data_IF_001084941514
#
_entry.id   IF_001084941514
#
_cell.length_a   1.000
_cell.length_b   1.000
_cell.length_c   1.000
_cell.angle_alpha   90.00
_cell.angle_beta   90.00
_cell.angle_gamma   90.00
#
_symmetry.space_group_name_H-M   'P 1'
#
loop_
_entity.id
_entity.type
_entity.pdbx_description
1 polymer ?
#
# COMPACT_ATOMS: atom_id res chain seq x y z
N UNK A 1 28.73 38.48 24.78
CA UNK A 1 28.72 37.28 24.48
C UNK A 1 28.42 36.23 25.37
N UNK A 2 28.34 36.54 26.71
CA UNK A 2 27.19 35.95 27.00
C UNK A 2 25.54 35.31 27.06
N UNK A 3 25.05 36.00 26.62
CA UNK A 3 24.12 35.70 26.07
C UNK A 3 23.90 36.04 24.48
N UNK A 4 24.83 35.34 23.89
CA UNK A 4 24.81 34.68 22.25
C UNK A 4 25.49 32.74 23.04
N UNK A 5 26.14 32.73 24.13
CA UNK A 5 26.85 31.34 24.71
C UNK A 5 25.15 30.84 25.55
N UNK A 6 24.33 31.56 26.18
CA UNK A 6 23.06 30.76 26.30
C UNK A 6 21.76 30.49 25.53
N UNK A 7 22.21 31.98 24.52
CA UNK A 7 21.03 31.32 23.32
C UNK A 7 21.46 30.01 22.60
N UNK A 8 22.40 29.79 22.41
CA UNK A 8 23.32 28.39 21.58
C UNK A 8 23.12 27.62 22.63
N UNK A 9 23.16 27.41 24.08
CA UNK A 9 22.76 26.20 25.17
C UNK A 9 21.52 25.67 25.15
N UNK A 10 20.44 27.06 24.97
CA UNK A 10 18.83 26.62 25.24
C UNK A 10 18.58 26.31 23.97
N UNK A 11 18.96 26.68 22.50
CA UNK A 11 18.64 25.75 21.33
C UNK A 11 18.95 24.38 21.80
N UNK A 12 20.41 24.13 22.00
CA UNK A 12 20.74 23.14 22.33
C UNK A 12 19.96 21.90 22.75
N UNK A 13 19.61 22.26 23.98
CA UNK A 13 18.41 21.73 25.07
C UNK A 13 17.06 21.66 24.58
N UNK A 14 16.55 22.57 23.42
CA UNK A 14 15.32 22.00 22.56
C UNK A 14 15.35 21.25 21.54
N UNK A 15 16.68 21.32 20.67
CA UNK A 15 16.80 20.19 19.84
C UNK A 15 17.02 19.10 20.57
N UNK A 16 18.31 18.63 21.71
CA UNK A 16 18.15 17.63 22.35
C UNK A 16 17.04 16.71 22.54
N UNK A 17 15.92 17.60 23.26
CA UNK A 17 14.63 17.48 23.91
C UNK A 17 13.86 17.02 22.74
N UNK A 18 13.64 17.94 21.92
CA UNK A 18 12.79 17.00 20.54
C UNK A 18 13.43 15.89 20.00
N UNK A 19 14.37 15.77 19.71
CA UNK A 19 15.21 14.40 19.40
C UNK A 19 15.15 13.28 20.55
N UNK A 20 15.14 13.31 21.88
CA UNK A 20 14.31 12.74 22.45
C UNK A 20 13.05 12.07 22.52
N UNK A 21 11.84 12.89 22.49
CA UNK A 21 10.84 12.73 22.62
C UNK A 21 10.39 11.91 20.79
N UNK A 22 11.56 12.47 19.79
CA UNK A 22 11.12 11.08 18.86
C UNK A 22 11.52 10.10 18.65
N UNK A 23 12.82 9.96 19.48
CA UNK A 23 12.92 8.65 19.36
C UNK A 23 11.86 8.02 20.87
N UNK A 24 11.60 8.24 21.33
CA UNK A 24 10.87 7.35 22.38
C UNK A 24 9.32 7.25 21.68
N UNK A 25 8.71 8.43 21.09
CA UNK A 25 7.65 8.07 20.18
C UNK A 25 7.98 6.48 19.07
N UNK A 26 8.92 6.59 18.55
CA UNK A 26 9.56 6.24 17.34
C UNK A 26 9.77 4.51 17.87
N UNK A 27 10.02 4.03 19.89
CA UNK A 27 9.97 3.17 20.33
C UNK A 27 8.81 2.17 20.73
N UNK A 28 7.82 3.66 20.86
CA UNK A 28 6.72 3.17 21.45
C UNK A 28 5.92 2.46 19.90
N UNK A 29 6.24 3.19 19.31
CA UNK A 29 5.31 2.80 17.61
C UNK A 29 5.48 1.24 17.20
N UNK A 30 6.86 1.14 17.62
CA UNK A 30 7.48 -0.37 17.65
C UNK A 30 7.29 -1.36 18.40
N UNK A 31 7.24 -1.00 19.63
CA UNK A 31 6.45 -1.85 20.65
C UNK A 31 5.20 -1.86 20.58
N UNK A 32 4.06 -1.25 20.10
CA UNK A 32 2.95 -1.36 20.03
C UNK A 32 2.86 -2.71 19.14
N UNK A 33 3.28 -2.14 17.71
CA UNK A 33 3.00 -2.65 17.00
C UNK A 33 3.55 -3.92 16.45
N UNK A 34 5.00 -4.50 17.37
CA UNK A 34 5.21 -5.66 17.67
C UNK A 34 4.43 -6.83 18.54
N UNK A 35 3.55 -5.96 19.73
CA UNK A 35 2.37 -6.40 20.37
C UNK A 35 1.14 -6.92 19.68
N UNK A 36 1.02 -6.38 18.44
CA UNK A 36 0.35 -6.74 17.63
C UNK A 36 -1.22 -5.70 17.99
N UNK A 37 -0.84 -4.73 17.97
CA UNK A 37 -1.69 -3.76 18.30
C UNK A 37 -2.13 -2.87 16.99
N UNK A 38 -3.36 -3.62 16.29
CA UNK A 38 -3.67 -3.30 15.17
C UNK A 38 -4.13 -1.92 14.93
N UNK A 39 -4.75 -0.97 16.29
CA UNK A 39 -4.64 0.10 15.59
C UNK A 39 -3.50 0.86 14.92
N UNK A 40 -2.54 1.14 15.93
CA UNK A 40 -1.41 1.33 15.93
C UNK A 40 -0.50 0.78 14.25
N UNK A 41 -0.94 0.00 14.03
CA UNK A 41 -0.04 -1.05 12.77
C UNK A 41 -0.91 -0.06 11.49
N UNK A 42 -2.54 0.28 11.88
CA UNK A 42 -3.21 0.77 10.65
C UNK A 42 -2.81 2.01 10.24
N UNK A 43 -2.70 2.80 11.84
CA UNK A 43 -2.33 4.38 11.67
C UNK A 43 -0.22 4.53 10.97
N UNK A 44 0.16 3.47 10.96
CA UNK A 44 1.46 3.13 10.68
C UNK A 44 1.12 3.50 9.20
N UNK A 45 0.51 2.73 8.62
CA UNK A 45 0.41 2.26 7.43
C UNK A 45 -0.47 3.30 6.79
N UNK A 46 -1.80 3.95 7.28
CA UNK A 46 -2.27 5.49 6.99
C UNK A 46 -0.90 6.50 6.89
N UNK A 47 -0.46 6.85 7.77
CA UNK A 47 0.85 7.75 7.70
C UNK A 47 1.23 7.50 6.18
N UNK A 48 2.34 6.43 6.02
CA UNK A 48 3.37 6.01 5.38
C UNK A 48 2.58 6.39 3.58
N UNK A 49 0.90 5.48 3.49
CA UNK A 49 0.13 5.78 2.19
C UNK A 49 0.02 7.24 2.00
N UNK A 50 -0.05 8.30 3.28
CA UNK A 50 -0.13 9.95 2.86
C UNK A 50 0.71 10.31 2.66
N UNK A 51 2.41 10.16 3.16
CA UNK A 51 3.44 10.43 3.01
C UNK A 51 3.63 10.27 1.51
N UNK A 52 3.82 9.18 1.09
CA UNK A 52 4.07 8.56 -0.24
C UNK A 52 2.72 9.21 -1.08
N UNK A 53 1.88 9.41 -1.02
CA UNK A 53 0.60 10.10 -1.85
C UNK A 53 1.18 11.94 -2.26
N UNK A 54 1.68 12.10 -1.16
CA UNK A 54 2.20 13.61 -1.14
C UNK A 54 3.79 13.63 -1.87
N UNK A 55 4.25 12.74 -1.98
CA UNK A 55 5.97 12.44 -2.37
C UNK A 55 5.93 12.73 -3.79
N UNK A 56 6.87 13.17 -4.45
CA UNK A 56 7.31 13.52 -5.57
C UNK A 56 7.74 12.38 -6.35
N UNK A 57 7.39 11.67 -7.88
CA UNK A 57 7.44 11.32 -8.16
C UNK A 57 8.74 10.74 -8.55
N UNK A 58 9.39 9.32 -7.88
CA UNK A 58 10.86 8.84 -8.30
C UNK A 58 11.23 8.86 -9.91
N UNK A 59 12.23 9.25 -10.29
CA UNK A 59 12.71 9.63 -11.21
C UNK A 59 12.38 8.50 -12.69
N UNK A 60 12.62 7.03 -12.01
CA UNK A 60 12.65 5.83 -12.47
C UNK A 60 11.68 4.96 -12.65
N UNK A 61 10.14 5.80 -12.33
CA UNK A 61 9.12 5.08 -11.63
C UNK A 61 8.28 5.71 -12.81
N UNK A 62 7.33 4.88 -13.83
CA UNK A 62 6.38 5.53 -14.47
C UNK A 62 5.59 6.49 -13.75
N UNK A 63 5.08 7.80 -14.52
CA UNK A 63 3.80 8.36 -14.13
C UNK A 63 2.67 7.82 -13.87
N UNK A 64 2.26 6.57 -14.58
CA UNK A 64 1.27 5.66 -14.26
C UNK A 64 1.16 5.05 -13.08
N UNK A 65 2.42 4.25 -13.19
CA UNK A 65 2.80 3.41 -11.87
C UNK A 65 2.83 4.17 -10.23
N UNK A 66 3.07 5.47 -10.53
CA UNK A 66 3.38 6.06 -9.58
C UNK A 66 2.23 6.89 -9.57
N UNK A 67 1.09 6.87 -9.98
CA UNK A 67 -0.29 7.63 -9.62
C UNK A 67 -0.85 6.13 -9.16
N UNK A 68 -1.23 5.00 -9.42
CA UNK A 68 -1.61 4.05 -9.18
C UNK A 68 -0.47 3.58 -7.51
N UNK A 69 0.28 4.14 -7.25
CA UNK A 69 0.96 3.85 -5.78
C UNK A 69 0.33 5.29 -4.97
N UNK A 70 -0.12 6.24 -5.27
CA UNK A 70 -0.44 7.62 -4.85
C UNK A 70 -1.46 7.58 -4.26
N UNK A 71 -2.88 6.16 -5.39
CA UNK A 71 -3.80 6.00 -4.99
C UNK A 71 -4.33 4.94 -4.47
N UNK A 72 -3.16 4.47 -3.64
CA UNK A 72 -3.43 3.26 -3.06
C UNK A 72 -4.37 3.69 -1.11
N UNK A 73 -5.43 2.79 -1.17
CA UNK A 73 -6.22 2.91 0.10
C UNK A 73 -6.31 1.23 0.75
N UNK A 74 -6.11 1.39 2.08
CA UNK A 74 -6.45 0.58 3.08
C UNK A 74 -7.85 -0.37 2.75
N UNK A 75 -7.47 -1.74 2.74
CA UNK A 75 -9.08 -2.52 2.42
C UNK A 75 -8.82 -3.61 3.68
N UNK A 76 -7.76 -3.73 4.44
CA UNK A 76 -8.21 -4.87 5.42
C UNK A 76 -6.53 -4.42 6.51
N UNK A 77 -6.25 -4.27 7.57
CA UNK A 77 -5.31 -4.41 8.31
C UNK A 77 -5.14 -5.66 9.77
N UNK A 78 -4.48 -6.54 9.63
CA UNK A 78 -4.58 -7.12 10.83
C UNK A 78 -2.81 -6.85 11.47
N UNK A 79 -2.97 -7.85 12.81
CA UNK A 79 -1.57 -8.17 12.97
C UNK A 79 -0.25 -8.63 12.05
N UNK A 80 -1.08 -9.28 10.97
CA UNK A 80 0.11 -10.05 10.29
C UNK A 80 0.08 -9.82 8.74
N UNK A 81 -1.26 -8.94 8.48
CA UNK A 81 -1.46 -9.29 6.82
C UNK A 81 -2.13 -7.30 7.02
N UNK A 82 -0.93 -6.81 6.17
CA UNK A 82 -1.52 -5.67 5.16
C UNK A 82 -2.30 -5.78 4.17
N UNK A 83 -2.87 -5.72 3.91
CA UNK A 83 -4.45 -5.50 2.71
C UNK A 83 -4.63 -3.66 1.98
N UNK A 84 -3.59 -3.94 1.01
CA UNK A 84 -4.21 -2.16 0.31
C UNK A 84 -5.04 -2.60 -0.96
N UNK A 85 -5.50 -1.45 -1.81
CA UNK A 85 -6.21 -1.72 -3.22
C UNK A 85 -5.55 -0.43 -3.47
N UNK A 86 -5.51 -0.57 -4.94
CA UNK A 86 -4.57 0.21 -6.10
C UNK A 86 -5.57 0.44 -7.46
N UNK A 87 -5.36 1.17 -7.89
CA UNK A 87 -5.72 1.62 -9.46
C UNK A 87 -4.98 1.84 -10.61
N UNK A 88 -5.24 0.82 -11.60
CA UNK A 88 -4.10 0.87 -12.93
C UNK A 88 -5.40 0.75 -13.78
N UNK A 89 -5.30 1.84 -14.95
CA UNK A 89 -5.72 1.95 -16.02
C UNK A 89 -4.69 2.39 -17.44
N UNK A 90 -5.52 1.82 -18.50
CA UNK A 90 -4.50 1.23 -19.48
C UNK A 90 -4.27 3.18 -19.80
N UNK A 91 -3.18 3.06 -20.75
CA UNK A 91 -3.06 4.36 -21.57
C UNK A 91 -3.00 4.28 -22.52
N UNK A 92 -3.46 5.60 -23.05
CA UNK A 92 -3.47 5.72 -25.04
C UNK A 92 -3.11 7.10 -25.19
N UNK A 93 -2.11 7.04 -26.52
CA UNK A 93 -2.07 7.57 -27.07
C UNK A 93 -2.34 8.18 -28.50
N UNK A 94 -2.15 9.59 -28.89
CA UNK A 94 -3.41 10.32 -30.27
C UNK A 94 -1.91 10.10 -31.44
N UNK A 95 -1.55 8.75 -32.15
CA UNK A 95 -0.57 8.46 -32.60
C UNK A 95 -1.11 8.69 -34.17
N UNK A 96 -0.34 8.85 -35.15
CA UNK A 96 -1.32 9.66 -36.53
C UNK A 96 -2.67 9.54 -36.44
N UNK A 97 -3.32 10.68 -35.68
CA UNK A 97 -4.91 10.82 -35.52
C UNK A 97 -5.36 9.86 -35.11
N UNK A 98 -5.06 8.75 -34.90
CA UNK A 98 -5.68 7.59 -34.26
C UNK A 98 -5.65 7.22 -32.63
N UNK A 99 -6.37 6.97 -32.00
CA UNK A 99 -5.83 6.75 -30.76
C UNK A 99 -5.53 5.03 -30.43
N UNK A 100 -4.40 4.80 -30.13
CA UNK A 100 -3.60 3.54 -29.77
C UNK A 100 -3.15 3.30 -27.93
N UNK A 101 -3.41 2.37 -27.92
CA UNK A 101 -3.39 1.76 -26.35
C UNK A 101 -1.79 1.61 -26.44
N UNK A 102 -0.98 2.37 -25.43
CA UNK A 102 0.39 2.16 -25.22
C UNK A 102 0.54 1.54 -24.10
N UNK A 103 -0.27 1.26 -23.43
CA UNK A 103 -0.15 -0.45 -22.51
C UNK A 103 -1.58 -0.62 -22.04
N UNK A 104 -1.33 -1.78 -21.86
CA UNK A 104 -2.53 -2.31 -21.65
C UNK A 104 -2.70 -2.35 -19.84
N UNK A 105 -3.84 -2.28 -19.15
CA UNK A 105 -4.25 -2.06 -18.34
C UNK A 105 -3.54 -3.54 -17.33
N UNK A 106 -3.30 -4.51 -17.50
CA UNK A 106 -2.77 -5.90 -16.96
C UNK A 106 -1.16 -5.61 -16.47
N UNK A 107 -0.78 -4.77 -17.64
CA UNK A 107 0.32 -4.83 -17.81
C UNK A 107 0.89 -3.57 -16.60
N UNK A 108 0.02 -2.13 -16.49
CA UNK A 108 0.11 -1.75 -15.38
C UNK A 108 -0.27 -2.23 -14.35
N UNK A 109 -1.12 -2.89 -14.12
CA UNK A 109 -1.54 -3.60 -12.71
C UNK A 109 0.28 -4.34 -12.35
N UNK A 110 0.52 -5.18 -13.29
CA UNK A 110 1.43 -5.77 -12.68
C UNK A 110 2.27 -5.05 -12.54
N UNK A 111 3.13 -3.34 -12.85
CA UNK A 111 4.13 -2.85 -12.13
C UNK A 111 3.46 -2.09 -11.33
N UNK A 112 2.25 -1.71 -11.12
CA UNK A 112 1.67 -0.67 -9.64
C UNK A 112 2.00 -2.44 -8.41
N UNK A 113 1.57 -3.25 -8.99
CA UNK A 113 1.63 -4.50 -7.76
C UNK A 113 3.22 -4.40 -7.14
N UNK A 114 3.87 -4.56 -8.44
CA UNK A 114 5.52 -5.21 -7.85
C UNK A 114 6.09 -3.98 -6.79
N UNK A 115 5.96 -2.40 -7.21
CA UNK A 115 6.08 -0.97 -6.88
C UNK A 115 5.39 -1.08 -5.28
N UNK A 116 3.75 -1.60 -5.30
CA UNK A 116 4.09 -1.26 -4.21
C UNK A 116 4.36 -2.64 -2.93
N UNK A 117 4.48 -3.32 -3.52
CA UNK A 117 4.84 -5.08 -2.74
C UNK A 117 6.23 -4.68 -2.10
N UNK A 118 6.99 -3.81 -2.89
CA UNK A 118 8.53 -3.27 -2.67
C UNK A 118 8.14 -2.24 -1.81
N UNK A 119 7.32 -1.43 -1.81
CA UNK A 119 7.10 0.08 -0.86
C UNK A 119 6.14 -1.11 0.43
N UNK A 120 5.07 -1.58 0.23
CA UNK A 120 5.13 -2.03 1.74
C UNK A 120 5.73 -3.04 2.31
N UNK A 121 6.69 -3.95 2.18
CA UNK A 121 7.60 -4.84 2.22
C UNK A 121 8.45 -3.63 3.07
N UNK A 122 9.36 -3.17 2.12
CA UNK A 122 10.87 -2.41 2.35
C UNK A 122 10.45 -1.33 3.39
N UNK A 123 9.73 -0.30 2.68
CA UNK A 123 9.69 0.96 3.18
C UNK A 123 8.38 1.50 4.33
N UNK A 124 7.82 0.55 4.60
CA UNK A 124 7.04 0.97 5.78
C UNK A 124 7.66 1.02 7.54
N UNK A 125 7.74 2.14 7.86
CA UNK A 125 8.17 2.47 8.91
C UNK A 125 7.55 1.86 10.43
N UNK A 126 8.56 1.60 11.17
CA UNK A 126 8.42 0.79 12.67
C UNK A 126 7.37 -0.28 12.35
N UNK A 127 6.60 -1.13 11.61
CA UNK A 127 6.06 -1.99 11.31
C UNK A 127 6.48 -2.87 9.78
N UNK A 128 6.65 -4.25 10.18
CA UNK A 128 7.19 -5.17 9.19
C UNK A 128 5.81 -6.23 8.81
N UNK A 129 5.07 -5.90 8.69
CA UNK A 129 4.25 -6.86 7.72
C UNK A 129 4.58 -8.76 7.75
N UNK A 130 4.12 -9.15 8.11
CA UNK A 130 3.85 -10.65 7.48
C UNK A 130 3.96 -10.96 6.37
N UNK A 131 2.61 -10.46 5.95
CA UNK A 131 1.82 -10.61 4.61
C UNK A 131 1.68 -9.34 4.11
N UNK A 132 1.51 -9.13 3.12
CA UNK A 132 1.14 -7.91 2.26
C UNK A 132 0.18 -8.61 1.24
N UNK A 133 -1.27 -8.36 0.75
CA UNK A 133 -1.88 -8.45 -0.03
C UNK A 133 -2.18 -7.13 -0.86
N UNK A 134 -1.87 -7.10 -2.44
CA UNK A 134 -2.54 -6.09 -2.86
C UNK A 134 -3.25 -6.35 -4.18
N UNK A 135 -4.34 -5.87 -4.05
CA UNK A 135 -5.78 -6.02 -5.10
C UNK A 135 -5.97 -4.97 -6.23
N UNK A 136 -5.52 -5.17 -7.21
CA UNK A 136 -5.49 -4.10 -8.24
C UNK A 136 -6.92 -3.78 -8.89
N UNK A 137 -7.56 -2.53 -9.15
CA UNK A 137 -8.66 -2.81 -9.74
C UNK A 137 -8.47 -1.78 -10.90
N UNK A 138 -9.24 -2.33 -11.87
CA UNK A 138 -9.62 -0.97 -12.71
C UNK A 138 -11.11 -0.68 -13.04
N UNK A 139 -11.01 0.81 -14.12
CA UNK A 139 -13.00 1.04 -14.23
C UNK A 139 -13.21 0.45 -15.74
N UNK A 140 -14.24 -0.49 -15.21
CA UNK A 140 -14.75 -1.20 -16.59
C UNK A 140 -16.04 -0.44 -16.41
N UNK A 141 -16.55 -0.04 -17.81
CA UNK A 141 -17.77 0.21 -18.81
C UNK A 141 -18.41 -0.09 -19.44
N UNK A 142 -19.45 -1.07 -19.33
CA UNK A 142 -20.34 -1.45 -20.27
C UNK A 142 -21.33 -0.51 -20.37
N UNK A 143 -21.99 -0.67 -21.63
CA UNK A 143 -23.03 0.11 -22.26
C UNK A 143 -24.16 -0.05 -21.65
N UNK A 144 -24.37 -1.05 -20.79
CA UNK A 144 -25.79 -1.15 -20.22
C UNK A 144 -25.85 -1.21 -18.87
N UNK A 145 -24.54 -1.10 -17.77
CA UNK A 145 -24.20 -1.24 -16.52
C UNK A 145 -23.53 0.43 -16.17
N UNK A 146 -24.03 -0.27 -14.33
CA UNK A 146 -23.38 1.22 -13.59
C UNK A 146 -21.71 0.79 -14.19
N UNK A 147 -20.81 2.18 -14.12
CA UNK A 147 -19.48 1.86 -14.03
C UNK A 147 -18.90 1.37 -12.69
N UNK A 148 -17.93 0.86 -12.49
CA UNK A 148 -18.02 -0.17 -11.68
C UNK A 148 -16.29 -0.23 -11.48
N UNK A 149 -15.78 -0.41 -10.45
CA UNK A 149 -14.12 -0.96 -9.90
C UNK A 149 -14.28 -2.31 -10.05
N UNK A 150 -13.65 -2.75 -11.30
CA UNK A 150 -13.20 -4.40 -10.51
C UNK A 150 -12.07 -5.29 -10.54
N UNK A 151 -11.78 -5.59 -9.89
CA UNK A 151 -10.60 -6.15 -9.11
C UNK A 151 -9.62 -7.34 -10.64
N UNK A 152 -8.53 -6.81 -11.04
CA UNK A 152 -8.37 -7.49 -12.15
C UNK A 152 -6.63 -8.24 -11.59
N UNK A 153 -5.96 -7.89 -10.39
CA UNK A 153 -4.90 -8.64 -10.59
C UNK A 153 -4.82 -8.25 -8.97
N UNK A 154 -4.82 -9.38 -8.07
CA UNK A 154 -4.30 -9.96 -6.68
C UNK A 154 -3.40 -10.52 -6.54
N UNK A 155 -2.35 -10.25 -5.49
CA UNK A 155 -1.08 -10.94 -5.69
C UNK A 155 -0.90 -10.44 -3.33
N UNK A 156 -0.73 -11.74 -2.91
CA UNK A 156 -0.65 -12.20 -1.53
C UNK A 156 1.06 -12.41 -1.36
N UNK A 157 2.15 -12.08 -1.04
CA UNK A 157 3.26 -11.90 -0.86
C UNK A 157 4.17 -11.75 0.76
N UNK A 158 4.91 -12.47 0.97
CA UNK A 158 5.43 -12.05 1.94
C UNK A 158 7.10 -11.78 2.14
N UNK A 159 7.91 -11.25 2.77
CA UNK A 159 9.19 -11.05 2.90
C UNK A 159 9.92 -12.61 2.34
N UNK A 160 9.46 -13.73 3.14
CA UNK A 160 10.06 -14.81 2.50
C UNK A 160 9.81 -14.87 1.03
N UNK A 161 8.69 -14.40 -0.08
CA UNK A 161 8.49 -14.78 -1.02
C UNK A 161 9.62 -13.75 -2.19
N UNK A 162 9.58 -12.42 -1.34
CA UNK A 162 9.86 -11.01 -1.96
C UNK A 162 11.56 -11.31 -2.01
N UNK A 163 12.51 -12.22 -1.27
CA UNK A 163 14.03 -12.58 -0.92
C UNK A 163 13.74 -13.28 -2.05
N UNK A 164 13.15 -14.02 -3.02
CA UNK A 164 13.28 -14.93 -4.30
C UNK A 164 13.09 -13.99 -5.32
N UNK A 165 12.66 -12.58 -5.20
CA UNK A 165 12.65 -11.56 -6.34
C UNK A 165 14.09 -10.89 -6.70
N UNK A 166 14.61 -11.13 -8.01
CA UNK A 166 15.43 -9.88 -8.30
C UNK A 166 14.24 -9.20 -8.93
N UNK A 167 14.55 -7.74 -8.09
CA UNK A 167 13.96 -6.61 -8.40
C UNK A 167 14.23 -5.34 -9.35
N UNK A 168 15.73 -5.77 -9.66
CA UNK A 168 16.51 -5.11 -10.55
C UNK A 168 16.30 -5.63 -12.03
N UNK A 169 16.70 -6.71 -12.01
CA UNK A 169 16.68 -7.45 -13.39
C UNK A 169 15.64 -7.82 -13.81
N UNK A 170 14.75 -8.08 -13.24
CA UNK A 170 13.12 -9.08 -13.25
C UNK A 170 12.17 -8.17 -14.21
N UNK A 171 11.39 -8.64 -14.96
CA UNK A 171 10.35 -7.84 -15.49
C UNK A 171 9.34 -7.89 -14.48
N UNK A 172 8.51 -6.82 -14.36
CA UNK A 172 7.18 -6.70 -13.33
C UNK A 172 5.99 -7.96 -13.42
N UNK A 173 5.90 -8.72 -14.49
CA UNK A 173 5.69 -10.31 -14.92
C UNK A 173 6.04 -11.32 -13.68
N UNK A 174 7.31 -11.31 -14.64
CA UNK A 174 8.18 -11.94 -13.98
C UNK A 174 8.19 -11.73 -11.86
N UNK A 175 8.21 -10.59 -11.80
CA UNK A 175 8.29 -10.68 -10.12
C UNK A 175 6.90 -10.85 -9.91
N UNK A 176 5.79 -10.30 -10.42
CA UNK A 176 3.98 -11.01 -9.79
C UNK A 176 4.21 -12.11 -9.94
N UNK A 177 4.46 -13.29 -10.87
CA UNK A 177 4.41 -14.68 -11.42
C UNK A 177 4.90 -15.50 -10.16
N UNK A 178 6.23 -15.03 -9.82
CA UNK A 178 7.09 -15.89 -8.58
C UNK A 178 6.29 -14.94 -7.58
N UNK A 179 5.92 -14.34 -6.94
CA UNK A 179 5.01 -13.58 -6.04
C UNK A 179 3.38 -14.19 -6.08
N UNK A 180 2.95 -15.15 -6.88
CA UNK A 180 1.78 -16.32 -6.88
C UNK A 180 0.83 -14.68 -7.24
N UNK A 181 0.99 -14.14 -7.98
CA UNK A 181 -0.31 -12.97 -8.73
C UNK A 181 -1.55 -13.69 -9.43
N UNK A 182 -2.55 -13.46 -8.74
CA UNK A 182 -3.69 -14.08 -9.69
C UNK A 182 -4.49 -13.28 -10.57
N UNK A 183 -4.47 -13.15 -11.52
CA UNK A 183 -4.96 -12.75 -12.84
C UNK A 183 -6.06 -13.70 -14.08
N UNK A 184 -6.50 -12.72 -14.64
CA UNK A 184 -7.41 -13.42 -15.82
C UNK A 184 -7.06 -12.98 -17.07
N UNK A 185 -7.31 -13.23 -18.24
CA UNK A 185 -7.29 -12.68 -19.52
C UNK A 185 -7.85 -13.56 -20.20
N UNK A 186 -8.79 -12.83 -21.06
CA UNK A 186 -9.19 -13.43 -22.32
C UNK A 186 -8.31 -13.64 -23.79
N UNK A 187 -8.90 -14.03 -24.37
CA UNK A 187 -8.27 -14.80 -25.91
C UNK A 187 -7.17 -12.92 -25.92
N UNK A 188 -7.84 -12.28 -26.20
CA UNK A 188 -7.24 -10.93 -26.74
C UNK A 188 -6.09 -10.25 -25.69
N UNK A 189 -5.75 -10.81 -24.43
CA UNK A 189 -4.56 -10.30 -23.47
C UNK A 189 -5.96 -8.93 -22.54
N UNK A 190 -6.93 -9.06 -22.71
CA UNK A 190 -7.44 -8.16 -22.24
C UNK A 190 -7.79 -8.81 -20.48
N UNK A 191 -7.44 -8.02 -19.79
CA UNK A 191 -7.72 -8.68 -18.20
C UNK A 191 -9.22 -9.04 -17.80
N UNK A 192 -9.50 -9.76 -17.12
CA UNK A 192 -10.38 -10.33 -16.91
C UNK A 192 -10.92 -10.31 -15.32
N UNK A 193 -11.95 -9.64 -14.73
CA UNK A 193 -12.55 -9.31 -13.74
C UNK A 193 -11.93 -10.97 -12.32
N UNK A 194 -11.08 -10.61 -11.28
CA UNK A 194 -11.11 -11.67 -10.43
C UNK A 194 -12.03 -11.83 -9.00
N UNK A 195 -12.49 -12.99 -8.13
CA UNK A 195 -12.77 -12.64 -7.26
C UNK A 195 -11.76 -12.72 -6.19
N UNK A 196 -11.59 -11.52 -5.38
CA UNK A 196 -11.21 -11.76 -4.06
C UNK A 196 -12.18 -12.02 -2.60
N UNK A 197 -11.03 -12.55 -2.23
CA UNK A 197 -11.78 -12.77 -0.82
C UNK A 197 -12.36 -11.30 0.11
N UNK A 198 -13.33 -11.33 0.67
CA UNK A 198 -13.89 -10.05 1.16
C UNK A 198 -13.35 -10.38 2.75
N UNK A 199 -12.60 -8.75 2.54
CA UNK A 199 -12.11 -8.21 4.22
C UNK A 199 -12.94 -8.70 5.37
N UNK A 200 -12.13 -9.28 6.41
CA UNK A 200 -13.09 -9.25 7.62
C UNK A 200 -13.46 -8.57 8.14
N UNK A 201 -14.64 -8.38 8.78
CA UNK A 201 -15.35 -7.32 8.89
C UNK A 201 -14.87 -6.69 10.59
N UNK A 202 -14.53 -5.49 10.60
CA UNK A 202 -14.18 -4.96 12.08
C UNK A 202 -15.69 -5.03 12.96
N UNK A 203 -16.58 -5.20 12.86
CA UNK A 203 -17.27 -5.27 13.69
C UNK A 203 -17.59 -6.90 14.77
N UNK A 204 -16.69 -7.66 14.39
CA UNK A 204 -16.72 -9.21 15.01
C UNK A 204 -15.47 -8.81 16.31
N UNK A 205 -14.82 -7.95 16.36
CA UNK A 205 -14.07 -7.87 17.32
C UNK A 205 -14.62 -7.11 19.09
N UNK A 206 -15.46 -6.26 18.36
CA UNK A 206 -16.02 -4.91 19.01
C UNK A 206 -17.02 -5.66 19.63
N UNK A 207 -17.60 -7.21 19.10
CA UNK A 207 -18.82 -7.47 20.37
C UNK A 207 -18.53 -8.29 21.22
N UNK A 208 -17.81 -7.68 22.18
CA UNK A 208 -17.62 -8.01 23.36
C UNK A 208 -18.94 -8.19 24.47
N UNK A 209 -19.14 -9.22 25.13
CA UNK A 209 -20.64 -9.20 25.30
C UNK A 209 -21.09 -8.26 25.95
N UNK A 210 -22.61 -7.42 25.92
CA UNK A 210 -23.49 -6.61 26.63
C UNK A 210 -23.19 -6.46 28.15
N UNK A 211 -22.80 -5.73 28.70
CA UNK A 211 -22.36 -5.88 30.34
C UNK A 211 -24.15 -6.42 30.70
N UNK A 212 -23.78 -7.64 32.14
CA UNK A 212 -25.36 -7.97 31.96
C UNK A 212 -26.15 -6.71 32.95
N UNK A 213 -27.69 -6.70 32.71
CA UNK A 213 -28.43 -5.79 33.30
C UNK A 213 -28.24 -5.32 34.79
N UNK A 214 -27.61 -4.30 35.69
CA UNK A 214 -28.24 -4.24 37.15
C UNK A 214 -29.43 -4.99 37.41
N UNK A 215 -29.01 -6.01 38.04
CA UNK A 215 -30.56 -6.27 38.79
C UNK A 215 -30.37 -4.82 39.81
N UNK A 216 -31.65 -3.84 40.39
CA UNK A 216 -32.29 -3.47 41.39
C UNK A 216 -33.59 -4.45 42.16
#
# INVERSE_FOLDING_TARGET
MEWAVLGLFIMFVIVTYIVVQGTRAALAWRKAAAEGDVKVIRDIVEDSLGAWRSMKRPKEVSPDVWRGIQGMQIVEVDAELVRVSCQAEGDYRLVNGRWVETANPLHEAMAVTAKALDMLLYELPHHKPGRVQVDVYMTMREPDRVTERVCILSTTASREDARQVDWEEWTTAQIVEALGGRYRMDDLGQPLPIEVEAPKSVEAEDAGAPPAPSRR
#
